data_IF_862772853838
#
_entry.id   IF_862772853838
#
_cell.length_a   1.000
_cell.length_b   1.000
_cell.length_c   1.000
_cell.angle_alpha   90.00
_cell.angle_beta   90.00
_cell.angle_gamma   90.00
#
_symmetry.space_group_name_H-M   'P 1'
#
loop_
_entity.id
_entity.type
_entity.pdbx_description
1 polymer ?
#
# COMPACT_ATOMS: atom_id res chain seq x y z
N UNK A 1 13.26 -22.36 4.09
CA UNK A 1 12.32 -21.29 4.80
C UNK A 1 13.00 -19.90 4.89
N UNK A 2 14.22 -19.79 4.79
CA UNK A 2 15.05 -18.44 4.26
C UNK A 2 14.72 -17.61 2.98
N UNK A 3 15.26 -18.46 2.02
CA UNK A 3 14.59 -18.52 0.34
C UNK A 3 13.10 -17.95 0.69
N UNK A 4 11.68 -18.55 1.18
CA UNK A 4 10.54 -18.03 1.08
C UNK A 4 10.33 -17.04 1.58
N UNK A 5 10.77 -16.61 2.85
CA UNK A 5 10.33 -15.29 3.99
C UNK A 5 11.04 -14.50 2.96
N UNK A 6 11.80 -14.35 2.20
CA UNK A 6 12.77 -13.24 1.60
C UNK A 6 11.56 -12.87 0.02
N UNK A 7 11.68 -14.10 -0.70
CA UNK A 7 10.27 -13.92 -1.77
C UNK A 7 9.09 -13.42 -1.52
N UNK A 8 8.58 -13.69 -0.21
CA UNK A 8 7.38 -13.13 0.84
C UNK A 8 7.47 -11.97 0.55
N UNK A 9 8.44 -11.44 1.42
CA UNK A 9 8.78 -9.97 1.55
C UNK A 9 8.67 -8.82 0.61
N UNK A 10 9.44 -9.31 -0.45
CA UNK A 10 9.74 -8.49 -1.75
C UNK A 10 8.41 -8.82 -2.50
N UNK A 11 7.44 -9.79 -2.20
CA UNK A 11 5.85 -9.52 -3.35
C UNK A 11 5.67 -8.44 -2.66
N UNK A 12 5.34 -8.94 -1.44
CA UNK A 12 4.30 -8.11 -0.22
C UNK A 12 5.06 -6.68 -0.38
N UNK A 13 6.44 -6.03 -0.17
CA UNK A 13 6.95 -4.32 -0.48
C UNK A 13 6.72 -3.97 -2.18
N UNK A 14 6.12 -4.83 -2.94
CA UNK A 14 6.53 -4.68 -4.49
C UNK A 14 4.94 -4.56 -4.39
N UNK A 15 4.06 -5.01 -4.27
CA UNK A 15 2.30 -5.11 -4.31
C UNK A 15 2.11 -4.04 -3.42
N UNK A 16 2.16 -3.97 -2.47
CA UNK A 16 1.94 -2.28 -1.23
C UNK A 16 2.56 -1.36 -2.12
N UNK A 17 3.66 -0.79 -2.74
CA UNK A 17 4.31 0.13 -3.93
C UNK A 17 3.50 0.00 -4.66
N UNK A 18 3.22 -1.23 -5.61
CA UNK A 18 2.19 -0.83 -6.99
C UNK A 18 0.58 -0.40 -6.60
N UNK A 19 0.24 -0.84 -5.16
CA UNK A 19 -1.15 -0.26 -5.09
C UNK A 19 -1.27 1.05 -4.35
N UNK A 20 -0.12 1.40 -3.94
CA UNK A 20 -0.19 3.13 -3.71
C UNK A 20 -0.42 3.45 -5.42
N UNK A 21 1.14 3.10 -6.08
CA UNK A 21 0.64 3.72 -7.44
C UNK A 21 -0.55 3.75 -7.97
N UNK A 22 -1.39 2.59 -7.81
CA UNK A 22 -2.69 1.85 -8.67
C UNK A 22 -3.72 3.03 -8.24
N UNK A 23 -3.59 3.26 -6.67
CA UNK A 23 -4.87 3.86 -6.00
C UNK A 23 -4.41 5.66 -6.30
N UNK A 24 -3.35 6.19 -6.80
CA UNK A 24 -2.82 7.28 -6.86
C UNK A 24 -3.47 7.52 -8.73
N UNK A 25 -3.10 6.21 -8.88
CA UNK A 25 -3.80 6.58 -10.65
C UNK A 25 -5.52 6.23 -10.69
N UNK A 26 -5.68 5.51 -10.21
CA UNK A 26 -7.50 5.70 -10.04
C UNK A 26 -7.83 7.18 -9.73
N UNK A 27 -7.50 7.31 -8.94
CA UNK A 27 -7.76 8.99 -8.01
C UNK A 27 -7.66 10.14 -8.86
N UNK A 28 -6.07 9.95 -10.40
CA UNK A 28 -6.18 11.32 -11.29
C UNK A 28 -7.31 10.84 -12.25
N UNK A 29 -7.24 9.87 -12.46
CA UNK A 29 -8.21 9.37 -13.73
C UNK A 29 -9.74 9.08 -13.62
N UNK A 30 -9.90 7.56 -12.98
CA UNK A 30 -11.21 7.14 -12.95
C UNK A 30 -11.98 7.36 -12.04
N UNK A 31 -11.69 7.81 -10.63
CA UNK A 31 -12.23 8.49 -9.49
C UNK A 31 -13.15 9.73 -9.96
N UNK A 32 -12.76 10.36 -10.90
CA UNK A 32 -13.50 11.80 -11.56
C UNK A 32 -15.59 10.87 -12.33
N UNK A 33 -14.99 9.91 -12.67
CA UNK A 33 -15.72 9.63 -14.12
C UNK A 33 -16.97 9.19 -13.53
N UNK A 34 -16.83 8.46 -11.86
CA UNK A 34 -17.87 7.89 -11.01
C UNK A 34 -18.43 8.68 -10.39
N UNK A 35 -19.56 9.67 -10.65
CA UNK A 35 -20.14 11.13 -10.28
C UNK A 35 -20.82 10.27 -8.72
N UNK A 36 -21.20 10.53 -7.83
CA UNK A 36 -22.07 10.70 -6.56
C UNK A 36 -23.56 11.06 -7.42
N UNK A 37 -24.49 9.61 -7.12
CA UNK A 37 -25.95 9.97 -7.48
C UNK A 37 -26.75 11.30 -6.92
N UNK A 38 -27.11 12.14 -6.97
CA UNK A 38 -27.96 12.86 -6.07
C UNK A 38 -28.75 12.49 -4.88
N UNK A 39 -28.44 12.79 -4.03
CA UNK A 39 -29.10 12.69 -2.61
C UNK A 39 -28.07 11.02 -1.68
N UNK A 40 -27.36 10.74 -2.21
CA UNK A 40 -25.93 10.11 -1.65
C UNK A 40 -25.08 10.64 -1.04
N UNK A 41 -24.63 10.21 -0.08
CA UNK A 41 -23.25 10.78 0.52
C UNK A 41 -22.00 10.26 0.11
N UNK A 42 -22.31 8.90 -0.41
CA UNK A 42 -20.78 8.95 -1.16
C UNK A 42 -20.85 8.43 -2.37
N UNK A 43 -20.03 8.03 -3.04
CA UNK A 43 -20.52 7.72 -4.31
C UNK A 43 -19.61 6.54 -4.55
N UNK A 44 -19.61 5.61 -5.38
CA UNK A 44 -18.91 3.99 -5.87
C UNK A 44 -17.53 4.50 -5.73
N UNK A 45 -16.55 5.88 -6.08
CA UNK A 45 -15.25 5.98 -6.45
C UNK A 45 -15.19 6.06 -4.84
N UNK A 46 -15.51 6.73 -3.71
CA UNK A 46 -15.07 6.78 -2.55
C UNK A 46 -15.08 5.18 -2.10
N UNK A 47 -15.66 4.78 -2.15
CA UNK A 47 -16.21 3.14 -1.40
C UNK A 47 -14.65 2.52 -2.18
N UNK A 48 -14.52 2.49 -3.33
CA UNK A 48 -13.31 1.97 -3.71
C UNK A 48 -11.84 2.62 -3.28
N UNK A 49 -11.95 3.64 -3.34
CA UNK A 49 -10.93 4.74 -2.74
C UNK A 49 -10.72 4.19 -0.98
N UNK A 50 -11.24 3.73 -0.37
CA UNK A 50 -11.47 3.15 1.12
C UNK A 50 -10.89 1.78 0.87
N UNK A 51 -11.59 1.44 0.17
CA UNK A 51 -11.20 -0.13 0.11
C UNK A 51 -9.39 -0.07 -0.56
N UNK A 52 -8.67 0.59 -1.52
CA UNK A 52 -7.50 0.96 -1.22
C UNK A 52 -6.57 0.71 -0.35
N UNK A 53 -7.34 2.22 0.15
CA UNK A 53 -6.27 2.60 1.36
C UNK A 53 -6.20 1.68 2.60
N UNK A 54 -7.59 0.58 2.60
CA UNK A 54 -7.34 -0.43 3.76
C UNK A 54 -6.75 -1.41 3.18
N UNK A 55 -6.16 -2.10 2.33
CA UNK A 55 -5.54 -2.81 1.42
C UNK A 55 -4.15 -2.66 1.39
N UNK A 56 -3.77 -1.13 1.28
CA UNK A 56 -2.65 -0.78 1.80
C UNK A 56 -2.33 -0.77 3.58
N UNK A 57 -3.10 -0.56 3.85
CA UNK A 57 -2.60 -0.61 5.63
C UNK A 57 -2.38 -1.95 5.94
N UNK A 58 -2.85 -2.96 5.23
CA UNK A 58 -3.25 -4.64 5.81
C UNK A 58 -2.08 -5.18 5.29
N UNK A 59 -1.42 -4.50 4.03
CA UNK A 59 -0.27 -5.01 3.20
C UNK A 59 1.10 -4.46 4.05
N UNK A 60 0.91 -3.09 4.53
CA UNK A 60 1.79 -2.63 5.35
C UNK A 60 2.17 -3.54 6.58
N UNK A 61 0.88 -3.67 7.27
CA UNK A 61 0.63 -4.43 8.31
C UNK A 61 1.62 -5.78 8.40
N UNK A 62 1.21 -6.52 7.54
CA UNK A 62 2.19 -7.71 6.92
C UNK A 62 3.12 -7.75 5.97
N UNK A 63 3.73 -6.52 5.79
CA UNK A 63 5.05 -6.42 5.21
C UNK A 63 5.66 -6.01 7.06
N UNK A 64 5.37 -5.38 8.22
CA UNK A 64 6.02 -5.15 9.33
C UNK A 64 5.98 -6.56 9.59
N UNK A 65 5.21 -7.53 10.04
CA UNK A 65 4.90 -8.66 10.35
C UNK A 65 6.49 -9.83 9.80
N UNK A 66 6.30 -9.78 8.62
CA UNK A 66 7.69 -10.22 7.68
C UNK A 66 9.10 -9.86 8.02
N UNK A 67 9.28 -8.29 8.06
CA UNK A 67 10.19 -7.75 8.32
C UNK A 67 10.91 -8.21 9.72
N UNK A 68 9.89 -8.01 10.98
CA UNK A 68 9.92 -8.38 12.26
C UNK A 68 10.33 -9.78 12.76
N UNK A 69 9.82 -10.87 11.77
CA UNK A 69 10.47 -11.82 11.64
C UNK A 69 11.63 -12.51 11.02
N UNK A 70 11.91 -11.56 9.83
CA UNK A 70 13.35 -11.70 9.58
C UNK A 70 14.44 -11.20 10.95
N UNK A 71 14.15 -10.09 11.73
CA UNK A 71 15.09 -9.90 12.92
C UNK A 71 15.08 -10.78 13.85
N UNK A 72 13.44 -11.50 13.93
CA UNK A 72 13.52 -12.35 15.38
C UNK A 72 14.52 -13.58 15.13
N UNK A 73 14.39 -14.24 14.21
CA UNK A 73 15.36 -15.57 13.54
C UNK A 73 16.80 -15.28 13.41
N UNK A 74 17.81 -15.66 14.33
CA UNK A 74 18.71 -15.32 13.69
C UNK A 74 19.30 -16.81 12.19
N UNK A 75 19.08 -17.66 12.18
CA UNK A 75 19.31 -18.37 10.82
C UNK A 75 18.76 -17.71 9.26
N UNK A 76 17.58 -16.82 9.42
CA UNK A 76 16.83 -16.22 8.25
C UNK A 76 17.31 -14.66 8.21
N UNK A 77 18.12 -13.97 9.40
CA UNK A 77 18.58 -12.93 8.99
C UNK A 77 18.30 -12.25 7.98
N UNK A 78 18.24 -11.14 7.38
CA UNK A 78 19.02 -10.09 6.61
C UNK A 78 18.11 -9.05 7.05
N UNK A 79 19.58 -8.26 7.54
CA UNK A 79 19.42 -6.77 7.94
C UNK A 79 18.85 -5.95 7.37
N UNK A 80 19.58 -5.69 5.86
CA UNK A 80 19.03 -4.87 4.69
C UNK A 80 17.88 -4.85 4.31
N UNK A 81 17.63 -6.18 4.52
CA UNK A 81 16.11 -6.46 2.92
C UNK A 81 14.52 -6.25 4.68
N UNK A 82 15.30 -6.74 5.32
CA UNK A 82 14.21 -6.10 7.20
C UNK A 82 13.93 -5.15 7.25
N UNK A 83 15.16 -3.94 7.07
CA UNK A 83 14.97 -2.75 7.59
C UNK A 83 14.00 -2.09 6.44
N UNK A 84 14.62 -2.21 4.87
CA UNK A 84 14.11 -1.70 3.73
C UNK A 84 12.90 -1.81 4.11
N UNK A 85 12.46 -3.04 4.05
CA UNK A 85 10.58 -3.88 4.06
C UNK A 85 9.67 -3.36 5.27
N UNK A 86 10.81 -2.25 6.37
CA UNK A 86 10.06 -1.80 7.42
C UNK A 86 9.56 -0.59 7.01
N UNK A 87 10.76 0.50 6.30
CA UNK A 87 11.05 1.74 6.50
C UNK A 87 9.61 1.89 4.82
N UNK A 88 10.04 0.32 3.87
CA UNK A 88 8.63 1.00 2.82
C UNK A 88 6.92 0.47 3.66
N UNK A 89 7.12 -0.11 4.97
CA UNK A 89 5.69 -0.61 5.00
C UNK A 89 5.04 0.75 6.01
N UNK A 90 6.17 1.31 6.39
CA UNK A 90 5.90 2.42 7.45
C UNK A 90 5.52 4.16 6.92
N UNK A 91 5.92 3.88 5.63
CA UNK A 91 6.12 5.31 4.78
C UNK A 91 5.37 5.10 3.37
N UNK A 92 4.95 3.98 3.01
CA UNK A 92 4.06 3.91 1.88
C UNK A 92 2.62 4.26 2.39
N UNK A 93 1.68 4.21 3.49
CA UNK A 93 0.62 4.87 3.89
C UNK A 93 0.36 6.32 3.81
N UNK A 94 1.39 6.81 4.79
CA UNK A 94 1.36 8.41 4.81
C UNK A 94 1.61 8.65 3.31
N UNK A 95 2.48 8.72 2.27
CA UNK A 95 3.10 8.93 1.40
C UNK A 95 1.47 9.16 0.36
N UNK A 96 0.90 8.07 0.18
CA UNK A 96 -0.51 7.75 -0.13
C UNK A 96 -1.71 8.75 0.23
N UNK A 97 -1.21 8.50 1.38
CA UNK A 97 -2.45 10.15 2.27
C UNK A 97 -2.10 11.44 1.76
N UNK A 98 -0.49 11.48 2.00
CA UNK A 98 -0.16 12.72 1.75
C UNK A 98 -0.11 13.16 0.06
N UNK A 99 0.09 12.29 -1.09
CA UNK A 99 -0.33 12.52 -1.96
C UNK A 99 -1.56 12.42 -2.68
N UNK A 100 -2.81 11.42 -2.37
CA UNK A 100 -3.75 11.46 -2.61
C UNK A 100 -4.61 13.21 -2.92
N UNK A 101 -4.32 13.67 -1.38
CA UNK A 101 -4.47 15.33 -1.41
C UNK A 101 -3.77 15.66 -2.32
N UNK A 102 -2.80 15.84 -2.89
CA UNK A 102 -1.99 16.41 -3.82
C UNK A 102 -2.44 16.34 -5.71
N UNK A 103 -3.15 15.45 -5.59
CA UNK A 103 -2.97 14.55 -6.96
C UNK A 103 -4.10 15.40 -7.60
N UNK A 104 -3.40 15.90 -8.52
CA UNK A 104 -4.47 16.82 -9.73
C UNK A 104 -5.35 15.67 -10.58
N UNK A 105 -6.50 16.61 -11.23
CA UNK A 105 -7.36 15.46 -11.99
C UNK A 105 -6.60 15.44 -13.67
N UNK A 106 -6.53 14.91 -13.98
CA UNK A 106 -5.40 14.18 -15.59
C UNK A 106 -6.96 14.38 -16.57
N UNK A 107 -8.04 14.49 -16.56
CA UNK A 107 -8.42 14.05 -17.73
C UNK A 107 -9.58 15.30 -17.53
#
# INVERSE_FOLDING_TARGET
MKKFLKIAMLFSSTTLILLVIFGLIFRATLYWTLAVTPGEAYGIADVLELVIYFTILGMAGLNIILGLLMFMVPAWRDIRLGTISLIISLVMPPLYFMLHTLVPRLT
#
